data_IF_162011967819
#
_entry.id   IF_162011967819
#
_cell.length_a   1.000
_cell.length_b   1.000
_cell.length_c   1.000
_cell.angle_alpha   90.00
_cell.angle_beta   90.00
_cell.angle_gamma   90.00
#
_symmetry.space_group_name_H-M   'P 1'
#
loop_
_entity.id
_entity.type
_entity.pdbx_description
1 polymer ?
#
# COMPACT_ATOMS: atom_id res chain seq x y z
N UNK A 1 -28.46 27.55 72.54
CA UNK A 1 -27.34 27.57 72.31
C UNK A 1 -26.83 27.03 71.03
N UNK A 2 -26.64 27.86 70.11
CA UNK A 2 -25.60 28.07 69.36
C UNK A 2 -25.27 26.47 68.41
N UNK A 3 -25.44 27.02 67.84
CA UNK A 3 -24.51 26.71 66.23
C UNK A 3 -23.61 25.81 65.80
N UNK A 4 -23.45 25.10 64.53
CA UNK A 4 -23.37 25.86 63.54
C UNK A 4 -23.32 24.75 61.99
N UNK A 5 -23.38 25.25 61.45
CA UNK A 5 -23.01 24.94 60.04
C UNK A 5 -22.49 23.22 59.70
N UNK A 6 -23.04 23.01 58.01
CA UNK A 6 -22.09 23.66 56.64
C UNK A 6 -23.37 22.26 55.82
N UNK A 7 -23.25 22.53 54.79
CA UNK A 7 -23.72 21.49 53.69
C UNK A 7 -24.04 22.49 52.27
N UNK A 8 -22.96 22.83 51.24
CA UNK A 8 -23.08 23.54 50.46
C UNK A 8 -23.44 22.55 49.34
N UNK A 9 -24.71 23.55 48.61
CA UNK A 9 -25.10 22.49 47.10
C UNK A 9 -24.90 23.42 46.63
N UNK A 10 -23.73 23.30 45.31
CA UNK A 10 -23.01 23.75 44.06
C UNK A 10 -23.88 23.35 42.77
N UNK A 11 -24.94 23.46 42.64
CA UNK A 11 -25.85 23.69 40.96
C UNK A 11 -24.56 23.63 40.02
N UNK A 12 -23.75 22.90 39.44
CA UNK A 12 -23.09 23.76 38.42
C UNK A 12 -24.03 23.33 37.14
N UNK A 13 -24.28 24.22 36.55
CA UNK A 13 -24.95 24.46 34.95
C UNK A 13 -23.22 24.31 34.54
N UNK A 14 -23.03 23.44 33.44
CA UNK A 14 -22.24 23.58 32.32
C UNK A 14 -22.96 23.17 31.05
N UNK A 15 -23.38 24.31 30.14
CA UNK A 15 -23.87 24.87 28.89
C UNK A 15 -23.12 23.39 28.25
N UNK A 16 -23.81 22.89 26.82
CA UNK A 16 -23.26 22.12 26.38
C UNK A 16 -22.59 23.58 24.71
N UNK A 17 -21.35 23.51 25.00
CA UNK A 17 -20.92 23.93 23.74
C UNK A 17 -20.37 22.60 22.97
N UNK A 18 -21.39 22.68 21.60
CA UNK A 18 -21.28 22.51 20.19
C UNK A 18 -19.74 22.37 19.87
N UNK A 19 -18.59 21.40 19.64
CA UNK A 19 -17.99 21.94 19.10
C UNK A 19 -18.21 21.66 17.32
N UNK A 20 -19.03 22.58 16.86
CA UNK A 20 -18.68 22.39 15.34
C UNK A 20 -16.58 22.98 15.05
N UNK A 21 -16.46 21.75 14.62
CA UNK A 21 -15.53 22.04 13.70
C UNK A 21 -15.65 22.96 12.44
N UNK A 22 -15.46 24.15 12.47
CA UNK A 22 -15.22 24.80 11.36
C UNK A 22 -14.08 24.29 10.19
N UNK A 23 -14.51 24.15 9.15
CA UNK A 23 -13.89 23.26 7.73
C UNK A 23 -13.22 24.78 7.46
N UNK A 24 -11.78 24.76 7.57
CA UNK A 24 -11.27 25.74 7.50
C UNK A 24 -11.00 25.58 5.90
N UNK A 25 -11.47 25.92 4.75
CA UNK A 25 -11.82 26.35 3.73
C UNK A 25 -10.43 27.39 3.35
N UNK A 26 -9.00 26.85 3.45
CA UNK A 26 -8.09 27.63 2.63
C UNK A 26 -8.40 27.79 1.18
N UNK A 27 -8.30 29.00 0.95
CA UNK A 27 -8.20 29.80 0.24
C UNK A 27 -7.38 29.14 -1.05
N UNK A 28 -7.57 28.88 -2.41
CA UNK A 28 -6.70 28.35 -3.05
C UNK A 28 -5.25 29.45 -3.09
N UNK A 29 -5.25 30.62 -2.95
CA UNK A 29 -4.46 31.13 -2.56
C UNK A 29 -3.33 30.75 -1.93
N UNK A 30 -4.25 30.32 -0.71
CA UNK A 30 -3.51 29.77 0.92
C UNK A 30 -2.44 28.34 0.08
N UNK A 31 -3.26 27.54 -0.69
CA UNK A 31 -2.68 26.48 -0.64
C UNK A 31 -1.55 26.88 -1.70
N UNK A 32 -1.65 27.62 -2.76
CA UNK A 32 -0.31 28.02 -3.83
C UNK A 32 0.46 28.71 -2.93
N UNK A 33 0.21 29.15 -2.06
CA UNK A 33 1.43 30.46 -1.17
C UNK A 33 1.95 29.07 -0.44
N UNK A 34 1.25 28.61 0.31
CA UNK A 34 2.01 27.17 0.88
C UNK A 34 2.95 26.33 0.09
N UNK A 35 2.33 25.85 -1.40
CA UNK A 35 3.77 24.70 -1.83
C UNK A 35 4.14 25.87 -2.51
N UNK A 36 4.15 27.19 -2.76
CA UNK A 36 5.65 27.65 -3.11
C UNK A 36 6.61 27.81 -1.68
N UNK A 37 6.47 28.22 -0.85
CA UNK A 37 7.02 28.48 0.65
C UNK A 37 8.18 27.09 0.61
N UNK A 38 7.21 25.59 0.75
CA UNK A 38 8.09 24.49 0.64
C UNK A 38 8.60 24.20 -0.64
N UNK A 39 8.67 24.87 -2.07
CA UNK A 39 9.37 24.83 -2.55
C UNK A 39 10.32 25.56 -2.38
N UNK A 40 10.76 26.49 -1.98
CA UNK A 40 11.79 27.72 -1.79
C UNK A 40 12.71 26.95 -0.30
N UNK A 41 12.04 26.16 0.22
CA UNK A 41 12.56 25.75 1.44
C UNK A 41 13.68 24.50 0.94
N UNK A 42 12.78 23.62 0.13
CA UNK A 42 13.80 22.80 -0.40
C UNK A 42 14.63 22.63 -1.34
N UNK A 43 14.84 23.80 -1.94
CA UNK A 43 15.54 24.94 -2.88
C UNK A 43 16.72 25.15 -2.47
N UNK A 44 16.46 25.76 -1.45
CA UNK A 44 17.55 26.07 -0.16
C UNK A 44 18.11 25.28 0.54
N UNK A 45 17.62 24.03 1.20
CA UNK A 45 18.48 22.67 1.86
C UNK A 45 19.34 22.16 0.90
N UNK A 46 18.88 21.79 -0.34
CA UNK A 46 19.69 21.53 -1.71
C UNK A 46 20.76 22.24 -2.07
N UNK A 47 20.56 23.53 -1.84
CA UNK A 47 21.64 24.52 -2.27
C UNK A 47 22.72 23.97 -0.95
N UNK A 48 22.03 24.17 0.22
CA UNK A 48 23.34 24.19 1.45
C UNK A 48 23.83 22.76 1.37
N UNK A 49 23.14 21.79 1.30
CA UNK A 49 23.52 20.43 0.59
C UNK A 49 24.87 20.15 -0.45
N UNK A 50 24.60 21.27 -2.00
CA UNK A 50 26.00 21.03 -2.79
C UNK A 50 27.01 22.13 -2.10
N UNK A 51 26.69 23.25 -1.51
CA UNK A 51 27.77 23.67 -0.70
C UNK A 51 28.63 23.38 0.17
N UNK A 52 27.75 22.32 0.69
CA UNK A 52 28.60 21.33 2.18
C UNK A 52 29.34 20.06 1.54
N UNK A 53 29.13 19.79 0.30
CA UNK A 53 30.06 18.97 -0.85
C UNK A 53 31.23 19.71 -1.25
N UNK A 54 30.71 20.95 -1.84
CA UNK A 54 32.04 21.93 -2.45
C UNK A 54 33.07 21.97 -1.22
N UNK A 55 32.46 22.47 0.36
CA UNK A 55 33.76 22.82 1.17
C UNK A 55 34.35 21.04 1.51
N UNK A 56 33.65 19.97 0.86
CA UNK A 56 34.53 18.88 1.88
C UNK A 56 35.41 18.55 0.94
N UNK A 57 35.48 18.95 -0.34
CA UNK A 57 36.30 18.41 -1.84
C UNK A 57 36.23 17.79 -2.93
N UNK A 58 34.71 17.81 -3.04
CA UNK A 58 34.12 16.92 -4.06
C UNK A 58 34.21 17.97 -4.86
N UNK A 59 34.72 17.46 -6.07
CA UNK A 59 34.51 18.12 -7.32
C UNK A 59 33.15 17.74 -7.95
N UNK A 60 32.09 18.34 -7.36
CA UNK A 60 30.62 17.76 -8.46
C UNK A 60 30.59 19.22 -10.13
N UNK A 61 30.92 18.13 -11.12
CA UNK A 61 30.44 18.90 -11.97
C UNK A 61 28.94 18.67 -12.54
N UNK A 62 28.15 20.12 -12.19
CA UNK A 62 27.02 20.37 -12.56
C UNK A 62 27.17 20.40 -14.15
N UNK A 63 26.41 19.55 -14.76
CA UNK A 63 26.64 19.84 -16.15
C UNK A 63 26.48 21.09 -17.06
N UNK A 64 26.14 21.09 -18.29
CA UNK A 64 26.29 22.53 -18.86
C UNK A 64 24.94 23.34 -18.94
N UNK A 65 24.70 23.90 -17.49
CA UNK A 65 23.80 24.97 -17.44
C UNK A 65 24.95 25.93 -17.71
N UNK A 66 24.34 26.67 -18.54
CA UNK A 66 24.51 27.97 -18.73
C UNK A 66 24.03 29.06 -17.71
N UNK A 67 25.11 29.46 -17.13
CA UNK A 67 24.69 30.74 -15.74
C UNK A 67 24.49 31.66 -16.81
N UNK A 68 22.62 31.63 -17.41
CA UNK A 68 22.42 33.16 -17.79
C UNK A 68 21.85 33.40 -15.98
N UNK A 69 23.24 35.00 -16.18
CA UNK A 69 22.73 36.11 -14.99
C UNK A 69 21.45 36.29 -15.52
N UNK A 70 20.12 36.10 -14.88
CA UNK A 70 18.84 36.61 -14.84
C UNK A 70 19.25 37.76 -13.96
N UNK A 71 19.55 38.91 -14.64
CA UNK A 71 20.10 40.04 -14.56
C UNK A 71 19.29 41.24 -14.64
N UNK A 72 18.04 41.24 -14.84
CA UNK A 72 16.99 42.07 -15.67
C UNK A 72 15.55 41.68 -14.59
N UNK A 73 15.06 42.44 -14.25
CA UNK A 73 13.55 42.56 -13.60
C UNK A 73 12.53 42.20 -14.97
N UNK A 74 13.02 42.52 -16.10
CA UNK A 74 12.25 42.14 -17.15
C UNK A 74 12.32 40.53 -17.41
N UNK A 75 13.39 39.76 -16.94
CA UNK A 75 13.06 37.94 -17.14
C UNK A 75 12.29 37.65 -15.68
N UNK A 76 12.39 38.73 -14.70
CA UNK A 76 11.59 37.86 -13.86
C UNK A 76 9.95 38.34 -13.87
N UNK A 77 10.05 39.47 -15.11
CA UNK A 77 8.20 39.26 -15.56
C UNK A 77 7.64 38.75 -16.50
N UNK A 78 8.85 38.22 -17.22
CA UNK A 78 8.27 37.63 -18.08
C UNK A 78 8.07 35.53 -17.61
N UNK A 79 8.82 35.65 -16.65
CA UNK A 79 8.95 34.40 -15.87
C UNK A 79 7.40 34.50 -14.96
N UNK A 80 7.05 35.27 -14.17
CA UNK A 80 5.50 35.85 -13.67
C UNK A 80 4.63 35.30 -14.33
N UNK A 81 4.44 36.09 -15.82
CA UNK A 81 4.02 36.26 -16.68
C UNK A 81 3.34 35.14 -17.15
N UNK A 82 4.69 33.90 -17.75
CA UNK A 82 3.98 32.56 -18.26
C UNK A 82 3.91 31.72 -17.10
N UNK A 83 4.06 32.26 -15.58
CA UNK A 83 3.15 31.29 -15.03
C UNK A 83 1.50 31.57 -14.77
N UNK A 84 1.18 32.80 -15.00
CA UNK A 84 -0.13 33.66 -14.47
C UNK A 84 -0.91 33.29 -15.75
N UNK A 85 -0.67 33.07 -16.83
CA UNK A 85 -0.94 32.64 -18.42
C UNK A 85 -1.14 31.23 -18.21
N UNK A 86 -0.68 30.20 -17.95
CA UNK A 86 -0.77 28.57 -17.65
C UNK A 86 -1.95 28.47 -16.48
N UNK A 87 -1.94 29.33 -15.87
CA UNK A 87 -2.72 29.05 -14.13
C UNK A 87 -4.03 29.50 -14.59
N UNK A 88 -4.20 30.56 -15.79
CA UNK A 88 -5.61 31.22 -16.02
C UNK A 88 -6.02 30.43 -17.64
N UNK A 89 -5.25 29.22 -17.68
CA UNK A 89 -5.92 28.71 -19.00
C UNK A 89 -6.10 27.23 -18.57
N UNK A 90 -5.48 26.91 -17.57
CA UNK A 90 -6.31 25.83 -16.50
C UNK A 90 -7.45 25.60 -15.80
N UNK A 91 -7.51 26.82 -15.51
CA UNK A 91 -9.22 27.19 -14.80
C UNK A 91 -10.05 27.73 -15.60
N UNK A 92 -10.09 28.34 -16.98
CA UNK A 92 -10.87 27.74 -17.64
C UNK A 92 -11.15 26.62 -18.32
N UNK A 93 -10.44 25.63 -18.49
CA UNK A 93 -10.98 24.01 -18.88
C UNK A 93 -11.74 23.96 -17.64
N UNK A 94 -11.82 23.98 -16.78
CA UNK A 94 -12.27 23.07 -15.68
C UNK A 94 -13.73 23.97 -15.11
N UNK A 95 -13.76 25.12 -16.16
CA UNK A 95 -15.42 25.57 -15.83
C UNK A 95 -16.53 24.93 -17.15
N UNK A 96 -16.15 24.20 -18.24
CA UNK A 96 -16.51 23.89 -19.48
C UNK A 96 -17.88 22.78 -19.09
N UNK A 97 -19.04 22.63 -19.13
CA UNK A 97 -19.61 21.91 -19.14
C UNK A 97 -19.79 20.59 -19.80
N UNK A 98 -19.43 19.35 -19.44
CA UNK A 98 -19.73 18.14 -19.92
C UNK A 98 -21.16 17.87 -19.81
N UNK A 99 -21.08 16.91 -21.06
CA UNK A 99 -22.45 16.30 -21.91
C UNK A 99 -21.92 15.08 -22.47
N UNK A 100 -22.62 14.04 -22.02
CA UNK A 100 -22.13 12.71 -21.99
C UNK A 100 -23.30 12.26 -22.90
N UNK A 101 -23.08 11.58 -24.13
CA UNK A 101 -23.82 10.67 -25.16
C UNK A 101 -23.67 9.17 -24.29
N UNK A 102 -24.94 8.96 -24.35
CA UNK A 102 -24.81 7.80 -24.12
C UNK A 102 -25.86 6.96 -25.50
N UNK A 103 -25.32 6.00 -25.98
CA UNK A 103 -25.82 5.17 -26.21
C UNK A 103 -25.13 3.43 -26.98
N UNK A 104 -25.31 2.61 -26.43
CA UNK A 104 -24.92 1.04 -27.28
C UNK A 104 -26.02 0.24 -26.91
N UNK A 105 -26.62 -0.65 -27.58
CA UNK A 105 -27.13 -1.46 -27.68
C UNK A 105 -26.44 -2.63 -27.66
N UNK A 106 -26.93 -3.73 -26.81
CA UNK A 106 -26.00 -5.05 -26.42
C UNK A 106 -26.91 -6.08 -27.06
N UNK A 107 -26.58 -6.91 -27.95
CA UNK A 107 -27.44 -8.00 -28.53
C UNK A 107 -26.69 -9.14 -28.26
N UNK A 108 -27.26 -10.07 -27.26
CA UNK A 108 -26.73 -11.24 -26.51
C UNK A 108 -26.60 -12.31 -27.91
N UNK A 109 -25.79 -13.42 -28.03
CA UNK A 109 -25.33 -14.63 -28.63
C UNK A 109 -25.83 -15.66 -27.66
N UNK A 110 -26.27 -16.33 -28.06
CA UNK A 110 -26.85 -18.30 -27.49
C UNK A 110 -25.15 -19.11 -26.94
N UNK A 111 -25.49 -19.59 -26.09
CA UNK A 111 -25.38 -21.16 -25.82
C UNK A 111 -24.01 -22.18 -26.36
N UNK A 112 -23.00 -22.51 -25.62
CA UNK A 112 -22.67 -23.80 -25.94
C UNK A 112 -22.28 -24.08 -24.83
N UNK A 113 -23.05 -25.46 -24.51
CA UNK A 113 -22.94 -26.20 -23.30
C UNK A 113 -21.79 -27.31 -23.62
N UNK A 114 -20.47 -27.01 -23.01
CA UNK A 114 -19.38 -28.19 -22.38
C UNK A 114 -19.70 -28.78 -21.04
N UNK A 115 -19.94 -29.64 -21.17
CA UNK A 115 -20.43 -30.39 -19.97
C UNK A 115 -18.88 -31.42 -18.92
N UNK A 116 -18.06 -30.98 -18.60
CA UNK A 116 -17.34 -31.06 -17.93
C UNK A 116 -17.60 -30.52 -16.49
N UNK A 117 -18.38 -31.41 -15.56
CA UNK A 117 -18.89 -31.33 -14.33
C UNK A 117 -17.49 -30.71 -13.36
N UNK A 118 -17.57 -29.80 -12.87
CA UNK A 118 -16.26 -29.63 -11.84
C UNK A 118 -17.05 -30.43 -10.95
N UNK A 119 -15.35 -30.54 -10.42
CA UNK A 119 -15.48 -31.93 -8.67
C UNK A 119 -15.93 -30.34 -7.67
N UNK A 120 -16.22 -30.76 -7.17
CA UNK A 120 -17.07 -29.84 -5.99
C UNK A 120 -16.44 -30.15 -4.67
N UNK A 121 -15.37 -29.80 -4.43
CA UNK A 121 -14.44 -30.18 -3.32
C UNK A 121 -14.94 -29.90 -1.78
N UNK A 122 -15.67 -30.73 -1.24
CA UNK A 122 -15.98 -30.63 0.32
C UNK A 122 -15.06 -29.53 1.03
N UNK A 123 -15.88 -28.71 1.72
CA UNK A 123 -15.33 -27.53 2.34
C UNK A 123 -13.88 -28.54 3.47
N UNK A 124 -13.98 -29.00 3.76
CA UNK A 124 -12.95 -29.90 4.53
C UNK A 124 -11.42 -29.65 3.70
N UNK A 125 -11.29 -30.77 2.42
CA UNK A 125 -11.25 -30.87 1.26
C UNK A 125 -9.95 -29.42 0.92
N UNK A 126 -11.04 -28.49 0.90
CA UNK A 126 -10.31 -27.04 0.67
C UNK A 126 -9.33 -26.68 1.45
N UNK A 127 -9.75 -26.91 2.81
CA UNK A 127 -9.17 -26.35 4.47
C UNK A 127 -7.53 -27.02 3.94
N UNK A 128 -7.85 -28.38 3.83
CA UNK A 128 -6.73 -29.19 3.44
C UNK A 128 -5.09 -28.97 2.45
N UNK A 129 -5.93 -28.42 1.87
CA UNK A 129 -4.97 -28.43 0.66
C UNK A 129 -4.02 -27.34 0.75
N UNK A 130 -2.91 -27.13 1.05
CA UNK A 130 -1.92 -26.70 0.65
C UNK A 130 -1.38 -26.49 -0.48
N UNK A 131 -0.59 -25.27 -1.21
CA UNK A 131 0.15 -24.72 -2.42
C UNK A 131 1.25 -26.00 -2.55
N UNK A 132 1.88 -26.58 -3.85
CA UNK A 132 2.97 -26.98 -3.64
C UNK A 132 4.64 -27.30 -3.03
N UNK A 133 4.33 -25.84 -3.14
CA UNK A 133 5.52 -25.36 -1.93
C UNK A 133 5.90 -25.55 -1.02
N UNK A 134 4.77 -25.49 -0.05
CA UNK A 134 4.11 -25.73 1.54
C UNK A 134 4.40 -27.03 1.86
N UNK A 135 3.90 -28.01 0.93
CA UNK A 135 3.67 -29.40 0.87
C UNK A 135 5.43 -29.95 1.06
N UNK A 136 5.92 -29.04 0.41
CA UNK A 136 7.64 -30.19 -0.09
C UNK A 136 8.34 -29.50 1.26
N UNK A 137 7.79 -28.62 1.79
CA UNK A 137 8.68 -28.36 3.37
C UNK A 137 8.70 -28.98 4.20
N UNK A 138 9.85 -29.03 4.81
CA UNK A 138 9.61 -30.64 6.43
C UNK A 138 9.23 -29.40 7.34
N UNK A 139 8.02 -30.14 7.86
CA UNK A 139 7.75 -30.05 9.59
C UNK A 139 8.77 -29.34 10.30
N UNK A 140 8.52 -28.19 10.73
CA UNK A 140 9.33 -27.80 12.00
C UNK A 140 8.66 -28.34 13.09
N UNK A 141 9.57 -29.16 13.77
CA UNK A 141 8.79 -29.87 14.90
C UNK A 141 9.65 -29.05 16.71
N UNK A 142 8.79 -28.74 17.11
CA UNK A 142 9.49 -27.59 18.56
C UNK A 142 8.84 -28.69 19.66
N UNK A 143 9.63 -29.31 20.75
CA UNK A 143 9.63 -30.25 21.24
C UNK A 143 8.82 -29.56 22.31
N UNK A 144 9.00 -28.05 23.24
CA UNK A 144 8.83 -27.31 24.23
C UNK A 144 7.30 -26.70 23.70
N UNK A 145 6.81 -27.02 23.16
CA UNK A 145 5.50 -25.59 23.30
C UNK A 145 4.33 -25.72 23.86
N UNK A 146 3.74 -24.63 24.65
CA UNK A 146 3.15 -24.86 25.36
C UNK A 146 1.22 -25.58 24.91
N UNK A 147 0.78 -25.90 25.49
CA UNK A 147 -0.66 -26.85 25.28
C UNK A 147 -1.23 -25.62 24.44
N UNK A 148 -2.02 -26.34 23.56
CA UNK A 148 -3.44 -25.48 23.62
C UNK A 148 -4.12 -24.40 24.16
N UNK A 149 -4.38 -24.91 25.02
CA UNK A 149 -5.02 -24.33 26.54
C UNK A 149 -4.51 -24.00 27.44
N UNK A 150 -2.64 -23.65 27.50
CA UNK A 150 -1.61 -23.11 28.35
C UNK A 150 -1.50 -21.79 27.04
N UNK A 151 -1.63 -21.37 25.98
CA UNK A 151 -1.28 -20.55 25.39
C UNK A 151 -2.31 -19.40 25.32
N UNK A 152 -1.22 -17.94 25.93
CA UNK A 152 -2.16 -16.91 25.86
C UNK A 152 -2.57 -16.59 25.09
N UNK A 153 -3.76 -15.43 24.92
CA UNK A 153 -3.63 -14.72 23.64
C UNK A 153 -3.30 -13.44 23.48
N UNK A 154 -3.51 -12.33 22.73
CA UNK A 154 -2.77 -11.03 23.13
C UNK A 154 -4.24 -10.11 21.96
N UNK A 155 -4.70 -9.14 23.06
CA UNK A 155 -5.71 -7.97 21.89
C UNK A 155 -4.99 -7.67 21.09
N UNK A 156 -5.66 -7.13 19.95
CA UNK A 156 -4.90 -6.12 19.03
C UNK A 156 -4.20 -4.92 19.76
N UNK A 157 -4.86 -4.14 20.25
CA UNK A 157 -4.50 -2.63 21.36
C UNK A 157 -3.22 -3.28 22.14
N UNK A 158 -2.98 -4.57 22.54
CA UNK A 158 -1.72 -4.73 23.58
C UNK A 158 -0.82 -5.11 22.03
N UNK A 159 -0.56 -5.36 21.39
CA UNK A 159 -0.07 -5.77 19.87
C UNK A 159 0.37 -4.17 19.31
N UNK A 160 -0.34 -3.63 18.94
CA UNK A 160 -0.23 -2.15 19.01
C UNK A 160 0.56 -1.34 19.22
N UNK A 161 0.51 -1.57 20.83
CA UNK A 161 0.91 -1.00 21.74
C UNK A 161 2.24 -1.10 22.35
N UNK A 162 2.73 -2.46 21.83
CA UNK A 162 3.78 -3.08 22.57
C UNK A 162 4.88 -2.79 21.21
N UNK A 163 3.98 -2.46 19.84
CA UNK A 163 4.73 -2.32 18.96
C UNK A 163 4.76 -1.35 18.50
N UNK A 164 4.41 0.02 19.24
CA UNK A 164 4.52 1.56 19.30
C UNK A 164 4.35 1.78 18.19
N UNK A 165 2.28 2.06 17.61
CA UNK A 165 2.51 2.27 16.36
C UNK A 165 3.03 1.92 14.92
N UNK A 166 2.82 0.51 15.23
CA UNK A 166 3.07 -0.27 14.21
C UNK A 166 1.80 -0.12 12.38
N UNK A 167 2.61 -0.04 11.52
CA UNK A 167 1.57 0.65 10.24
C UNK A 167 1.70 -0.41 9.44
N UNK A 168 0.30 -1.04 8.81
CA UNK A 168 0.14 -1.99 8.08
C UNK A 168 1.23 -1.81 6.68
N UNK A 169 2.01 -2.39 6.31
CA UNK A 169 3.10 -2.07 5.16
C UNK A 169 2.14 -2.67 4.03
N UNK A 170 1.83 -4.41 4.36
CA UNK A 170 0.93 -4.94 3.55
C UNK A 170 0.10 -5.50 3.91
N UNK A 171 -0.70 -6.30 3.31
CA UNK A 171 -2.01 -6.93 3.68
C UNK A 171 -1.56 -8.13 4.70
N UNK A 172 -1.55 -7.61 6.48
CA UNK A 172 -1.78 -8.48 7.45
C UNK A 172 -0.07 -8.68 7.53
N UNK A 173 1.02 -8.14 7.05
CA UNK A 173 1.85 -7.38 7.53
C UNK A 173 2.70 -6.08 7.97
N UNK A 174 3.27 -5.72 9.37
CA UNK A 174 3.03 -4.76 9.93
C UNK A 174 4.28 -4.28 9.73
N UNK A 175 5.25 -3.05 9.67
CA UNK A 175 6.10 -2.60 9.66
C UNK A 175 5.98 -1.05 11.30
N UNK A 176 7.15 -1.74 11.76
CA UNK A 176 7.45 -0.82 13.42
C UNK A 176 8.42 0.52 13.10
N UNK A 177 8.14 1.39 12.76
CA UNK A 177 9.12 3.04 11.96
C UNK A 177 9.87 3.00 13.17
N UNK A 178 11.28 3.16 12.52
CA UNK A 178 12.15 3.68 13.40
C UNK A 178 12.70 4.48 14.13
N UNK A 179 11.79 5.59 14.39
CA UNK A 179 11.42 6.61 14.91
C UNK A 179 10.49 6.20 16.49
N UNK A 180 10.07 5.01 16.54
CA UNK A 180 9.67 4.63 17.39
C UNK A 180 10.71 4.01 18.26
N UNK A 181 11.83 4.28 18.35
CA UNK A 181 12.73 3.98 19.00
C UNK A 181 13.48 2.23 19.09
N UNK A 182 13.87 2.10 20.38
CA UNK A 182 13.99 0.10 20.28
C UNK A 182 13.33 -0.25 20.07
N UNK A 183 12.95 -1.21 18.80
CA UNK A 183 12.35 -2.28 19.34
C UNK A 183 12.20 -3.86 19.48
N UNK A 184 11.28 -4.45 19.73
CA UNK A 184 11.18 -5.58 20.23
C UNK A 184 11.57 -6.52 19.80
N UNK A 185 11.53 -6.73 17.98
CA UNK A 185 11.88 -7.41 17.15
C UNK A 185 12.96 -6.77 16.44
N UNK A 186 13.94 -7.21 15.53
CA UNK A 186 14.94 -7.22 15.33
C UNK A 186 14.64 -6.55 13.68
N UNK A 187 13.68 -7.29 12.74
CA UNK A 187 13.21 -6.78 11.70
C UNK A 187 11.97 -6.03 11.62
N UNK A 188 11.93 -5.58 12.85
CA UNK A 188 10.87 -4.33 12.68
C UNK A 188 9.63 -4.63 12.18
N UNK A 189 9.60 -5.59 12.04
CA UNK A 189 8.34 -6.02 11.34
C UNK A 189 7.77 -7.45 11.66
N UNK A 190 5.79 -7.79 11.53
CA UNK A 190 5.72 -8.27 12.47
C UNK A 190 4.04 -8.69 11.11
N UNK A 191 3.94 -10.35 11.24
CA UNK A 191 2.47 -10.52 10.81
C UNK A 191 1.13 -10.42 11.93
N UNK A 192 0.11 -9.90 11.33
CA UNK A 192 -0.77 -9.90 11.98
C UNK A 192 -2.24 -10.27 11.16
N UNK A 193 -2.52 -11.52 11.30
CA UNK A 193 -4.17 -11.92 9.95
C UNK A 193 -4.75 -12.65 10.53
N UNK A 194 -6.10 -12.60 10.23
CA UNK A 194 -7.34 -13.45 10.58
C UNK A 194 -7.33 -14.42 9.46
N UNK A 195 -7.60 -15.37 10.21
CA UNK A 195 -7.72 -16.79 9.68
C UNK A 195 -9.15 -17.19 9.22
N UNK A 196 -10.40 -16.49 9.62
CA UNK A 196 -11.48 -16.56 8.89
C UNK A 196 -11.56 -15.85 7.01
N UNK A 197 -10.15 -14.52 6.63
CA UNK A 197 -10.00 -14.09 5.47
C UNK A 197 -9.04 -14.96 4.84
N UNK A 198 -8.26 -15.65 5.56
CA UNK A 198 -6.82 -16.35 5.35
C UNK A 198 -7.05 -17.91 5.24
N UNK A 199 -7.70 -18.52 4.87
CA UNK A 199 -7.98 -20.03 4.92
C UNK A 199 -6.56 -21.22 4.73
N UNK A 200 -5.59 -20.64 4.05
CA UNK A 200 -4.63 -21.03 4.44
C UNK A 200 -3.27 -21.11 5.39
N UNK A 201 -3.65 -20.25 6.52
CA UNK A 201 -2.39 -19.97 7.24
C UNK A 201 -2.18 -21.56 8.00
N UNK A 202 -1.36 -21.49 8.72
CA UNK A 202 -0.89 -22.63 9.44
C UNK A 202 -1.29 -22.86 10.27
N UNK A 203 -2.09 -24.02 10.57
CA UNK A 203 -3.00 -25.06 11.74
C UNK A 203 -2.80 -24.78 13.00
N UNK A 204 -1.68 -25.05 13.44
CA UNK A 204 -0.96 -25.21 14.44
C UNK A 204 0.31 -24.26 14.20
N UNK A 205 0.78 -23.68 15.97
CA UNK A 205 2.17 -23.19 15.57
C UNK A 205 3.23 -24.06 15.25
N UNK A 206 4.02 -23.77 14.24
CA UNK A 206 5.41 -24.67 14.24
C UNK A 206 4.57 -25.14 12.59
N UNK A 207 3.53 -24.89 11.89
CA UNK A 207 3.14 -25.37 10.70
C UNK A 207 3.58 -24.35 9.84
N UNK A 208 3.51 -24.93 8.56
CA UNK A 208 3.96 -23.98 7.23
C UNK A 208 2.69 -23.72 6.89
N UNK A 209 2.43 -22.25 6.05
CA UNK A 209 1.01 -22.18 5.45
C UNK A 209 1.55 -20.99 4.77
N UNK A 210 0.12 -20.63 4.18
CA UNK A 210 0.43 -19.87 3.10
C UNK A 210 -0.63 -18.39 2.96
N UNK A 211 -0.63 -17.15 2.76
CA UNK A 211 -1.70 -16.36 2.85
C UNK A 211 -1.87 -15.87 1.24
N UNK A 212 -3.04 -15.14 0.95
CA UNK A 212 -2.95 -14.97 -0.07
C UNK A 212 -2.61 -13.27 0.00
N UNK A 213 -3.24 -12.52 -1.39
CA UNK A 213 -2.89 -11.37 -1.20
C UNK A 213 -2.70 -10.47 -2.93
N UNK A 214 -3.25 -9.66 -3.04
CA UNK A 214 -3.62 -8.89 -4.73
C UNK A 214 -2.68 -8.46 -5.25
N UNK A 215 -1.64 -7.73 -4.34
CA UNK A 215 -1.11 -6.75 -4.46
C UNK A 215 0.29 -6.79 -3.38
N UNK A 216 1.58 -6.54 -4.00
CA UNK A 216 2.62 -6.28 -2.99
C UNK A 216 3.42 -4.97 -3.15
N UNK A 217 3.62 -4.32 -1.72
CA UNK A 217 4.19 -2.98 -1.60
C UNK A 217 5.01 -3.06 -1.47
N UNK A 218 5.65 -2.64 -2.50
CA UNK A 218 7.57 -2.90 -2.85
C UNK A 218 8.02 -1.49 -2.36
N UNK A 219 6.99 -0.84 -2.46
CA UNK A 219 7.96 0.87 -1.72
C UNK A 219 8.60 0.21 -0.57
N UNK A 220 9.55 1.48 0.00
CA UNK A 220 10.15 1.37 0.93
C UNK A 220 9.34 2.26 1.88
N UNK A 221 9.71 1.82 3.20
CA UNK A 221 8.57 2.45 4.29
C UNK A 221 9.51 4.08 4.22
N UNK A 222 8.43 5.08 4.57
CA UNK A 222 8.78 6.51 4.44
C UNK A 222 9.93 6.39 5.07
N UNK A 223 10.28 6.53 6.54
CA UNK A 223 11.17 6.46 7.42
C UNK A 223 12.99 5.83 6.97
N UNK A 224 13.05 5.57 5.38
CA UNK A 224 14.27 4.31 4.80
C UNK A 224 14.41 3.65 5.55
N UNK A 225 13.69 2.81 6.24
CA UNK A 225 13.65 1.43 6.90
C UNK A 225 13.86 0.61 5.92
N UNK A 226 13.76 -0.82 6.69
CA UNK A 226 13.81 -2.02 5.37
C UNK A 226 12.65 -3.36 6.22
N UNK A 227 12.15 -3.63 5.39
CA UNK A 227 10.60 -4.49 5.29
C UNK A 227 11.54 -5.68 5.53
N UNK A 228 11.96 -6.84 6.85
CA UNK A 228 11.92 -8.20 7.13
C UNK A 228 10.76 -8.41 6.22
N UNK A 229 11.48 -9.83 5.21
CA UNK A 229 10.71 -11.20 5.28
C UNK A 229 10.93 -12.30 5.59
N UNK A 230 11.85 -12.12 6.71
CA UNK A 230 12.80 -13.42 7.05
C UNK A 230 12.66 -13.40 8.57
N UNK A 231 12.76 -14.63 9.57
CA UNK A 231 12.51 -14.56 10.62
C UNK A 231 11.64 -13.62 11.53
N UNK A 232 10.12 -13.63 10.65
CA UNK A 232 9.51 -12.57 11.09
C UNK A 232 8.45 -12.98 12.26
N UNK A 233 7.58 -12.71 13.39
CA UNK A 233 6.66 -12.97 14.21
C UNK A 233 5.29 -13.12 13.23
N UNK A 234 4.88 -14.30 13.55
CA UNK A 234 3.30 -14.72 13.13
C UNK A 234 2.44 -14.44 13.96
N UNK A 235 1.60 -13.80 14.22
CA UNK A 235 0.07 -13.15 15.12
C UNK A 235 -1.04 -14.12 14.26
N UNK A 236 -1.68 -14.79 14.70
CA UNK A 236 -3.15 -14.92 13.84
C UNK A 236 -4.18 -15.13 14.88
N UNK A 237 -5.48 -14.69 14.59
CA UNK A 237 -6.83 -14.43 15.01
C UNK A 237 -7.85 -15.18 14.27
N UNK A 238 -9.05 -15.65 14.68
CA UNK A 238 -9.84 -16.67 14.51
C UNK A 238 -9.24 -18.04 13.88
N UNK A 239 -8.28 -18.49 14.85
CA UNK A 239 -7.53 -19.61 14.84
C UNK A 239 -8.55 -21.10 15.35
N UNK A 240 -8.63 -21.61 14.76
CA UNK A 240 -8.88 -23.21 15.38
C UNK A 240 -8.02 -23.77 16.22
N UNK A 241 -7.05 -23.50 15.97
CA UNK A 241 -6.03 -24.02 17.18
C UNK A 241 -6.47 -24.07 18.92
N UNK A 242 -7.03 -22.63 19.20
CA UNK A 242 -7.14 -22.37 20.41
C UNK A 242 -8.91 -22.53 20.47
N UNK A 243 -9.21 -23.28 21.27
CA UNK A 243 -11.01 -23.59 21.15
C UNK A 243 -11.43 -22.18 21.85
N UNK A 244 -11.08 -21.32 22.92
CA UNK A 244 -11.77 -20.16 23.57
C UNK A 244 -10.70 -18.77 23.01
N UNK A 245 -10.53 -19.01 21.59
CA UNK A 245 -9.95 -17.18 21.10
C UNK A 245 -10.97 -16.62 20.81
N UNK A 246 -11.09 -15.37 21.62
CA UNK A 246 -12.21 -14.76 21.50
C UNK A 246 -11.64 -14.10 19.86
N UNK A 247 -12.59 -13.10 19.30
CA UNK A 247 -12.93 -12.26 18.52
C UNK A 247 -11.52 -10.83 18.79
N UNK A 248 -10.49 -10.75 17.65
CA UNK A 248 -9.66 -10.04 18.07
C UNK A 248 -8.71 -10.15 19.21
N UNK A 249 -8.35 -11.61 19.27
CA UNK A 249 -7.14 -12.07 20.19
C UNK A 249 -6.43 -13.08 19.28
N UNK A 250 -5.11 -12.60 19.33
CA UNK A 250 -4.28 -13.21 18.27
C UNK A 250 -3.27 -14.02 19.31
N UNK A 251 -2.70 -15.06 18.38
CA UNK A 251 -2.14 -16.21 19.08
C UNK A 251 -0.73 -15.76 18.64
N UNK A 252 0.70 -16.58 18.66
CA UNK A 252 1.55 -16.25 18.42
C UNK A 252 2.12 -17.61 17.88
N UNK A 253 1.98 -17.95 16.78
CA UNK A 253 2.29 -19.03 15.91
C UNK A 253 4.03 -19.47 15.68
N UNK A 254 4.73 -18.49 16.03
CA UNK A 254 6.13 -18.77 15.68
C UNK A 254 6.67 -17.76 14.96
N UNK A 255 7.98 -17.85 14.06
CA UNK A 255 8.49 -16.65 13.40
C UNK A 255 8.43 -17.49 12.16
N UNK A 256 8.32 -16.38 11.10
CA UNK A 256 8.13 -17.20 9.59
C UNK A 256 9.06 -16.52 8.81
N UNK A 257 9.34 -17.23 7.42
CA UNK A 257 10.34 -16.39 6.44
C UNK A 257 10.00 -16.68 5.30
N UNK A 258 9.21 -16.11 4.57
CA UNK A 258 9.29 -15.91 2.83
C UNK A 258 10.29 -16.65 2.14
N UNK A 259 10.41 -17.49 1.94
CA UNK A 259 12.37 -17.40 1.37
C UNK A 259 11.74 -18.43 -0.30
N UNK A 260 10.49 -18.60 -0.57
CA UNK A 260 10.32 -18.10 -2.21
C UNK A 260 9.48 -17.41 -2.52
N UNK A 261 9.89 -16.47 -3.58
CA UNK A 261 9.14 -15.82 -4.57
C UNK A 261 7.77 -16.09 -4.49
N UNK A 262 6.51 -14.94 -4.43
CA UNK A 262 4.85 -15.35 -4.44
C UNK A 262 4.50 -16.09 -6.08
N UNK A 263 3.54 -16.50 -6.05
CA UNK A 263 3.51 -17.18 -7.36
C UNK A 263 2.01 -16.87 -7.69
N UNK A 264 1.61 -16.28 -8.70
CA UNK A 264 0.47 -15.70 -8.92
C UNK A 264 -1.08 -17.09 -9.23
N UNK A 265 -1.89 -16.75 -8.51
CA UNK A 265 -2.69 -18.28 -8.13
C UNK A 265 -3.65 -18.30 -9.74
N UNK A 266 -3.54 -19.63 -10.11
CA UNK A 266 -3.80 -20.13 -11.46
C UNK A 266 -5.09 -19.78 -11.76
N UNK A 267 -6.10 -20.21 -12.99
CA UNK A 267 -7.49 -19.31 -12.85
C UNK A 267 -8.21 -20.67 -12.08
N UNK A 268 -7.62 -22.31 -12.26
CA UNK A 268 -8.35 -23.32 -11.79
C UNK A 268 -8.16 -23.24 -10.47
N UNK A 269 -6.75 -22.84 -9.60
CA UNK A 269 -7.18 -22.85 -8.24
C UNK A 269 -7.62 -21.39 -7.81
N UNK A 270 -8.02 -20.31 -8.08
CA UNK A 270 -9.07 -19.36 -8.11
C UNK A 270 -10.29 -20.19 -8.05
N UNK A 271 -10.37 -20.71 -9.07
CA UNK A 271 -11.91 -21.19 -8.60
C UNK A 271 -12.81 -22.22 -7.89
N UNK A 272 -11.44 -22.84 -7.59
CA UNK A 272 -11.77 -24.34 -7.05
C UNK A 272 -11.41 -24.27 -5.65
N UNK A 273 -10.20 -23.56 -5.29
CA UNK A 273 -9.58 -23.86 -4.37
C UNK A 273 -10.29 -22.47 -3.30
N UNK A 274 -10.18 -21.57 -3.43
CA UNK A 274 -10.42 -20.13 -3.47
C UNK A 274 -12.14 -19.71 -2.78
N UNK A 275 -12.42 -19.88 -2.26
CA UNK A 275 -13.76 -19.57 -1.23
C UNK A 275 -14.59 -18.79 -1.62
N UNK A 276 -15.69 -18.46 -2.25
CA UNK A 276 -16.21 -17.07 -2.59
C UNK A 276 -16.41 -16.04 -1.79
N UNK A 277 -16.33 -16.04 -0.49
CA UNK A 277 -16.49 -15.21 0.57
C UNK A 277 -15.25 -14.44 0.78
N UNK A 278 -14.30 -15.07 0.22
CA UNK A 278 -12.69 -14.79 0.25
C UNK A 278 -12.84 -13.91 -0.85
N UNK A 279 -13.43 -14.17 -1.92
CA UNK A 279 -13.04 -13.56 -3.36
C UNK A 279 -14.13 -12.00 -3.18
N UNK A 280 -14.82 -12.19 -2.19
CA UNK A 280 -15.98 -11.30 -1.80
C UNK A 280 -15.35 -10.04 -1.11
N UNK A 281 -14.36 -10.65 -0.04
CA UNK A 281 -13.83 -9.79 0.78
C UNK A 281 -12.70 -9.24 0.06
N UNK A 282 -11.73 -9.81 -1.06
CA UNK A 282 -10.58 -8.80 -1.65
C UNK A 282 -11.42 -8.30 -2.64
N UNK A 283 -12.60 -7.82 -3.30
CA UNK A 283 -13.33 -7.43 -4.16
C UNK A 283 -13.49 -5.88 -3.69
N UNK A 284 -14.24 -6.17 -2.34
CA UNK A 284 -14.38 -5.33 -0.82
C UNK A 284 -13.15 -4.29 -1.10
N UNK A 285 -12.54 -4.62 -0.54
CA UNK A 285 -10.61 -4.31 -0.02
C UNK A 285 -10.55 -3.39 -1.15
N UNK A 286 -10.47 -3.99 -2.61
CA UNK A 286 -9.86 -3.24 -3.81
C UNK A 286 -11.02 -1.95 -4.20
N UNK A 287 -12.30 -2.20 -3.88
CA UNK A 287 -13.65 -0.86 -4.17
C UNK A 287 -13.14 -0.21 -2.83
N UNK A 288 -12.83 -0.67 -1.75
CA UNK A 288 -12.68 0.41 -1.26
C UNK A 288 -12.16 1.71 -0.96
N UNK A 289 -12.84 2.67 -1.11
CA UNK A 289 -12.21 4.40 -1.03
C UNK A 289 -11.11 4.70 -0.64
N UNK A 290 -11.41 4.32 0.46
CA UNK A 290 -10.06 4.27 1.76
C UNK A 290 -9.17 3.37 1.54
N UNK A 291 -9.06 2.75 0.50
CA UNK A 291 -7.63 2.01 0.70
C UNK A 291 -6.36 2.41 0.39
N UNK A 292 -5.02 2.19 0.76
CA UNK A 292 -4.11 2.83 0.65
C UNK A 292 -3.66 3.08 -1.04
N UNK A 293 -2.78 4.25 -0.57
CA UNK A 293 -2.87 4.94 -2.34
C UNK A 293 -1.64 4.03 -3.24
N UNK A 294 -0.88 3.05 -2.62
CA UNK A 294 -0.56 2.35 -3.22
C UNK A 294 -1.17 1.17 -3.95
N UNK A 295 -2.21 0.42 -3.69
CA UNK A 295 -3.34 -0.33 -3.70
C UNK A 295 -3.74 0.21 -5.37
N UNK A 296 -4.42 1.61 -5.33
CA UNK A 296 -4.89 2.14 -6.08
C UNK A 296 -3.97 2.54 -7.56
N UNK A 297 -2.96 2.78 -7.23
CA UNK A 297 -1.34 2.85 -8.03
C UNK A 297 -1.51 1.47 -8.96
N UNK A 298 -1.17 0.39 -8.11
CA UNK A 298 -1.29 -1.01 -8.60
C UNK A 298 -2.32 -1.48 -9.72
N UNK A 299 -3.56 -0.59 -9.03
CA UNK A 299 -4.93 -1.37 -9.65
C UNK A 299 -5.30 0.07 -10.74
N UNK A 300 -4.58 0.98 -10.92
CA UNK A 300 -4.02 1.91 -12.20
C UNK A 300 -4.01 0.84 -13.24
N UNK A 301 -2.34 0.76 -13.07
CA UNK A 301 -1.39 -0.10 -13.64
C UNK A 301 -2.57 -1.24 -14.11
N UNK A 302 -2.98 -2.02 -13.35
CA UNK A 302 -3.51 -3.32 -13.76
C UNK A 302 -4.61 -3.08 -14.91
N UNK A 303 -5.40 -1.88 -14.76
CA UNK A 303 -6.57 -2.22 -15.59
C UNK A 303 -6.55 -0.66 -16.62
N UNK A 304 -5.78 -0.12 -16.46
CA UNK A 304 -5.49 0.73 -17.63
C UNK A 304 -4.11 0.77 -17.56
N UNK A 305 -3.35 -0.14 -18.19
CA UNK A 305 -2.01 -0.11 -18.49
C UNK A 305 -1.48 1.54 -19.10
N UNK A 306 -0.21 1.69 -18.68
CA UNK A 306 0.33 2.70 -18.45
C UNK A 306 1.10 2.95 -20.27
N UNK A 307 0.84 3.98 -21.31
CA UNK A 307 1.29 4.34 -22.09
C UNK A 307 2.49 4.11 -22.56
N UNK A 308 3.29 3.64 -23.69
CA UNK A 308 4.38 3.42 -24.11
C UNK A 308 5.31 4.48 -24.74
N UNK A 309 6.06 4.66 -24.03
CA UNK A 309 6.87 5.83 -24.64
C UNK A 309 7.48 5.09 -26.14
N UNK A 310 7.20 5.28 -27.65
CA UNK A 310 7.17 5.17 -28.66
C UNK A 310 8.17 6.20 -29.59
N UNK A 311 8.77 7.40 -28.86
CA UNK A 311 8.88 8.59 -29.25
C UNK A 311 10.82 8.46 -29.95
N UNK A 312 11.22 9.52 -30.15
CA UNK A 312 13.08 9.47 -30.87
C UNK A 312 13.79 8.79 -29.33
N UNK A 313 14.60 8.06 -29.75
CA UNK A 313 15.44 7.62 -28.95
C UNK A 313 16.84 8.33 -29.14
N UNK A 314 18.21 7.88 -28.09
CA UNK A 314 19.39 8.66 -28.10
C UNK A 314 20.04 7.73 -28.86
N UNK A 315 20.55 8.02 -30.32
CA UNK A 315 21.16 7.10 -31.03
C UNK A 315 22.64 6.69 -30.40
N UNK A 316 23.01 5.61 -29.84
CA UNK A 316 24.04 5.30 -29.62
C UNK A 316 25.54 5.08 -30.39
N UNK A 317 25.51 5.49 -31.89
CA UNK A 317 26.12 4.97 -32.80
C UNK A 317 26.70 6.68 -33.02
N UNK A 318 26.15 7.94 -33.34
CA UNK A 318 26.23 9.02 -33.47
C UNK A 318 27.13 9.78 -31.97
N UNK A 319 28.91 9.61 -32.62
CA UNK A 319 29.85 10.07 -32.63
C UNK A 319 29.49 12.11 -32.51
N UNK A 320 29.82 12.44 -32.06
CA UNK A 320 29.85 14.10 -32.58
C UNK A 320 30.82 14.46 -33.93
N UNK A 321 30.16 13.58 -35.17
CA UNK A 321 30.81 13.82 -36.19
C UNK A 321 30.67 15.90 -36.52
N UNK A 322 31.29 16.28 -37.14
CA UNK A 322 31.40 17.83 -37.67
C UNK A 322 30.34 17.93 -38.16
N UNK A 323 29.34 18.33 -37.95
CA UNK A 323 27.90 18.76 -38.54
C UNK A 323 26.64 19.08 -37.05
N UNK A 324 26.84 20.15 -36.72
CA UNK A 324 26.11 20.99 -35.55
C UNK A 324 24.52 20.67 -35.59
N UNK A 325 24.05 20.46 -36.60
CA UNK A 325 22.80 20.69 -37.61
C UNK A 325 21.66 19.43 -36.93
N UNK A 326 22.08 18.08 -37.52
CA UNK A 326 21.64 17.17 -37.17
C UNK A 326 21.55 16.46 -35.80
N UNK A 327 22.64 16.40 -35.06
CA UNK A 327 22.48 16.47 -33.82
C UNK A 327 21.30 17.54 -32.60
N UNK A 328 21.25 18.51 -33.48
CA UNK A 328 20.25 19.73 -32.64
C UNK A 328 19.24 18.87 -33.26
N UNK A 329 18.88 18.55 -34.31
CA UNK A 329 17.34 18.64 -34.86
C UNK A 329 16.98 17.14 -34.47
N UNK A 330 18.03 16.42 -34.06
CA UNK A 330 17.51 14.79 -33.45
C UNK A 330 16.97 15.14 -32.05
N UNK A 331 17.75 16.03 -31.30
CA UNK A 331 17.49 16.46 -30.09
C UNK A 331 16.52 16.99 -29.89
N UNK A 332 16.12 18.07 -30.49
CA UNK A 332 14.34 18.43 -30.71
C UNK A 332 13.29 17.60 -31.07
N UNK A 333 13.88 17.28 -32.02
CA UNK A 333 12.47 15.85 -31.87
C UNK A 333 12.56 15.19 -30.98
N UNK A 334 13.43 14.65 -30.17
CA UNK A 334 13.52 13.74 -28.73
C UNK A 334 12.69 14.16 -27.81
N UNK A 335 13.31 15.71 -27.55
CA UNK A 335 12.19 17.03 -26.65
C UNK A 335 10.89 16.77 -26.79
N UNK A 336 10.30 17.07 -28.03
CA UNK A 336 8.92 17.46 -28.69
C UNK A 336 8.35 15.63 -28.20
N UNK A 337 8.78 15.06 -28.48
CA UNK A 337 8.61 13.39 -28.13
C UNK A 337 8.48 13.14 -26.70
N UNK A 338 9.45 13.60 -25.75
CA UNK A 338 9.32 13.60 -24.46
C UNK A 338 8.35 14.56 -24.01
N UNK A 339 8.03 15.39 -24.42
CA UNK A 339 6.76 16.11 -24.05
C UNK A 339 5.64 16.04 -24.32
N UNK A 340 5.15 15.34 -25.54
CA UNK A 340 3.88 14.32 -25.64
C UNK A 340 4.03 13.06 -24.91
N UNK A 341 5.05 12.48 -24.57
CA UNK A 341 4.35 11.98 -23.52
C UNK A 341 4.19 12.13 -22.37
N UNK A 342 5.40 12.77 -21.99
CA UNK A 342 4.54 13.57 -20.52
C UNK A 342 3.38 13.92 -20.23
N UNK A 343 2.99 14.59 -21.32
CA UNK A 343 1.66 15.08 -21.44
C UNK A 343 0.46 13.71 -21.73
N UNK A 344 0.59 12.61 -22.39
CA UNK A 344 0.10 11.59 -22.05
C UNK A 344 0.23 11.04 -20.87
N UNK A 345 1.25 10.54 -20.24
CA UNK A 345 0.77 10.39 -19.40
C UNK A 345 0.59 11.23 -17.98
N UNK A 346 0.58 12.14 -18.20
CA UNK A 346 -0.40 13.23 -17.15
C UNK A 346 -1.79 13.18 -17.34
N UNK A 347 -2.15 13.07 -18.63
CA UNK A 347 -3.67 12.44 -18.80
C UNK A 347 -3.99 10.91 -18.55
N UNK A 348 -3.38 9.93 -18.32
CA UNK A 348 -3.35 8.71 -18.45
C UNK A 348 -3.88 8.76 -16.92
N UNK A 349 -2.61 9.37 -16.01
CA UNK A 349 -2.70 9.30 -14.62
C UNK A 349 -3.48 10.33 -13.97
N UNK A 350 -4.70 11.46 -14.40
CA UNK A 350 -5.80 12.00 -14.29
C UNK A 350 -7.16 10.73 -14.64
N UNK A 351 -6.90 10.24 -15.18
CA UNK A 351 -7.90 9.40 -16.13
C UNK A 351 -7.85 8.22 -14.73
N UNK A 352 -6.80 7.68 -15.15
CA UNK A 352 -6.56 5.99 -14.57
C UNK A 352 -7.07 6.37 -13.15
N UNK A 353 -6.37 7.58 -12.25
CA UNK A 353 -7.25 7.53 -11.08
C UNK A 353 -8.57 7.24 -10.50
N UNK A 354 -9.30 8.54 -11.58
CA UNK A 354 -10.79 8.88 -11.58
C UNK A 354 -11.56 7.41 -11.53
N UNK A 355 -10.71 6.92 -12.59
CA UNK A 355 -11.67 5.39 -12.79
C UNK A 355 -11.55 4.34 -12.00
N UNK A 356 -10.08 3.98 -11.45
CA UNK A 356 -10.06 3.44 -10.70
C UNK A 356 -10.93 3.95 -9.22
N UNK A 357 -11.16 5.35 -8.94
CA UNK A 357 -11.56 5.76 -7.59
C UNK A 357 -13.36 5.30 -7.74
N UNK A 358 -14.16 4.80 -8.81
CA UNK A 358 -15.14 4.89 -9.35
C UNK A 358 -15.88 3.14 -9.43
N UNK A 359 -14.31 2.29 -9.37
CA UNK A 359 -14.02 0.94 -9.02
C UNK A 359 -15.13 0.19 -7.97
N UNK A 360 -16.39 -0.19 -8.60
CA UNK A 360 -17.07 -1.19 -7.39
C UNK A 360 -16.56 -2.50 -7.43
N UNK A 361 -17.34 -2.70 -5.98
CA UNK A 361 -17.30 -4.98 -5.80
C UNK A 361 -17.35 -5.36 -6.69
N UNK A 362 -18.10 -5.36 -7.68
CA UNK A 362 -18.73 -6.24 -8.40
C UNK A 362 -18.09 -5.71 -9.92
N UNK A 363 -17.42 -5.06 -10.01
CA UNK A 363 -16.40 -4.38 -11.73
C UNK A 363 -15.00 -5.45 -11.11
N UNK A 364 -14.40 -5.15 -9.78
CA UNK A 364 -13.37 -6.50 -9.15
C UNK A 364 -13.72 -7.64 -9.55
N UNK A 365 -14.73 -8.75 -8.91
CA UNK A 365 -15.66 -9.75 -8.69
C UNK A 365 -15.70 -10.02 -10.55
N UNK A 366 -15.83 -9.49 -11.14
CA UNK A 366 -15.81 -9.79 -12.48
C UNK A 366 -14.24 -9.98 -13.11
N UNK A 367 -13.74 -9.01 -12.71
CA UNK A 367 -12.60 -9.28 -13.29
C UNK A 367 -11.75 -10.34 -12.57
N UNK A 368 -12.11 -11.18 -11.71
CA UNK A 368 -11.75 -12.71 -11.26
C UNK A 368 -12.47 -13.00 -12.01
N UNK A 369 -13.27 -13.46 -12.81
CA UNK A 369 -13.67 -14.39 -13.64
C UNK A 369 -13.15 -13.83 -15.22
N UNK A 370 -12.46 -13.10 -15.43
CA UNK A 370 -12.30 -12.36 -16.86
C UNK A 370 -10.89 -13.53 -17.82
N UNK A 371 -11.16 -13.92 -18.63
CA UNK A 371 -9.69 -14.48 -19.36
C UNK A 371 -8.85 -13.59 -18.94
N UNK A 372 -7.56 -14.47 -19.45
CA UNK A 372 -6.18 -13.71 -18.79
C UNK A 372 -6.30 -12.91 -20.64
N UNK A 373 -6.93 -13.44 -21.67
CA UNK A 373 -6.46 -13.12 -23.22
C UNK A 373 -7.24 -12.13 -23.02
N UNK A 374 -8.76 -11.95 -22.49
CA UNK A 374 -9.58 -11.06 -22.80
C UNK A 374 -9.39 -9.65 -22.55
N UNK A 375 -9.88 -8.63 -22.97
CA UNK A 375 -9.79 -7.08 -23.87
C UNK A 375 -9.56 -6.98 -22.06
N UNK A 376 -10.60 -6.86 -21.00
CA UNK A 376 -10.33 -6.26 -19.68
C UNK A 376 -9.17 -7.57 -19.24
N UNK A 377 -8.40 -7.15 -18.42
CA UNK A 377 -7.09 -7.55 -18.28
C UNK A 377 -7.98 -8.71 -16.70
N UNK A 378 -7.82 -9.55 -16.28
CA UNK A 378 -8.26 -10.66 -15.30
C UNK A 378 -7.10 -10.31 -14.34
N UNK A 379 -7.92 -9.83 -13.23
CA UNK A 379 -6.76 -9.74 -11.58
C UNK A 379 -6.99 -11.07 -11.03
N UNK A 380 -5.63 -11.43 -10.51
CA UNK A 380 -5.72 -12.68 -9.81
C UNK A 380 -5.23 -12.11 -8.65
N UNK A 381 -5.05 -12.99 -7.66
CA UNK A 381 -4.23 -12.98 -6.15
C UNK A 381 -3.20 -13.68 -6.27
N UNK A 382 -1.84 -13.75 -5.31
CA UNK A 382 -0.97 -14.26 -5.34
C UNK A 382 -1.05 -15.15 -4.05
N UNK A 383 0.27 -16.20 -4.22
CA UNK A 383 0.29 -16.79 -2.73
C UNK A 383 1.51 -16.61 -2.39
N UNK A 384 1.46 -15.70 -1.34
CA UNK A 384 2.39 -15.59 0.02
C UNK A 384 3.21 -16.89 0.64
N UNK A 385 4.23 -17.30 0.55
CA UNK A 385 4.38 -18.48 1.18
C UNK A 385 5.31 -18.48 2.69
N UNK A 386 4.60 -18.82 3.75
CA UNK A 386 5.08 -19.04 5.15
C UNK A 386 5.61 -20.27 5.86
N UNK A 387 6.92 -20.21 5.86
CA UNK A 387 8.00 -21.11 6.09
C UNK A 387 8.09 -20.64 7.66
N UNK A 388 7.53 -21.24 8.64
CA UNK A 388 7.84 -21.76 10.17
C UNK A 388 9.65 -22.06 10.07
N UNK A 389 9.80 -20.70 10.60
CA UNK A 389 11.73 -21.09 11.26
C UNK A 389 11.75 -21.54 12.42
N UNK A 390 11.36 -20.84 13.17
CA UNK A 390 11.41 -21.34 14.43
C UNK A 390 10.61 -20.36 16.10
N UNK A 391 9.91 -21.21 16.89
CA UNK A 391 9.27 -20.77 17.83
C UNK A 391 9.77 -20.04 19.09
N UNK A 392 10.23 -18.87 19.11
CA UNK A 392 10.75 -18.07 20.20
C UNK A 392 10.10 -17.91 21.56
N UNK A 393 10.28 -18.66 22.56
CA UNK A 393 9.99 -18.93 23.78
C UNK A 393 10.18 -17.93 24.47
N UNK A 394 11.92 -17.23 24.44
CA UNK A 394 11.77 -15.86 25.32
C UNK A 394 11.11 -14.82 24.94
N UNK A 395 10.83 -14.31 23.65
CA UNK A 395 10.38 -13.48 22.97
C UNK A 395 8.43 -13.49 23.52
N UNK A 396 8.02 -14.99 23.54
CA UNK A 396 6.80 -15.31 23.66
C UNK A 396 6.58 -15.32 25.22
N UNK A 397 7.41 -15.46 26.44
CA UNK A 397 7.57 -14.92 27.45
C UNK A 397 7.76 -13.63 27.80
N UNK A 398 8.45 -12.91 27.30
CA UNK A 398 8.63 -11.51 27.28
C UNK A 398 7.15 -11.00 26.87
N UNK A 399 6.06 -11.37 25.91
CA UNK A 399 5.44 -10.68 25.22
C UNK A 399 4.05 -10.79 26.38
N UNK A 400 4.12 -12.47 26.89
CA UNK A 400 3.51 -12.53 27.82
C UNK A 400 3.72 -12.06 29.80
N UNK A 401 4.83 -11.42 29.79
CA UNK A 401 5.00 -10.74 30.84
C UNK A 401 4.37 -9.26 31.29
N UNK A 402 4.94 -8.81 29.96
CA UNK A 402 4.18 -7.21 29.09
C UNK A 402 2.71 -7.07 29.82
N UNK A 403 2.21 -7.96 28.84
CA UNK A 403 0.67 -8.08 29.07
C UNK A 403 0.10 -7.78 29.95
N UNK A 404 0.49 -9.17 31.28
CA UNK A 404 0.26 -9.01 32.83
C UNK A 404 0.53 -7.53 33.26
N UNK A 405 1.77 -7.27 33.06
CA UNK A 405 2.15 -5.67 33.77
C UNK A 405 0.78 -4.86 33.16
N UNK A 406 0.62 -4.68 31.85
CA UNK A 406 -0.65 -4.16 31.51
C UNK A 406 -2.03 -3.87 32.24
N UNK A 407 -2.34 -5.07 32.24
CA UNK A 407 -3.51 -5.20 33.46
C UNK A 407 -3.08 -5.24 34.53
N UNK A 408 -1.69 -5.33 35.45
CA UNK A 408 -1.71 -5.07 36.60
C UNK A 408 -1.81 -3.57 36.82
N UNK A 409 -1.66 -2.90 36.05
CA UNK A 409 -1.38 -1.36 36.25
C UNK A 409 -2.12 -0.34 35.45
N UNK A 410 -3.11 -0.73 34.65
CA UNK A 410 -4.88 0.15 34.48
C UNK A 410 -5.70 -0.70 35.12
#
# INVERSE_FOLDING_TARGET
>A
MDEVKNGETIKSSRVMKSHNLLSNHLSSDDIIERLRCAMIDELSELRCELDALKKGGWKIAIGPFVQTKLSTDADRERIHHCIDERTNHKIKQLEAPFTIPVKYDVKSPDSIQNSCSPKTFEAEDVRLWKPAYIRSLQPFVYRKLPSPNNMITFSWEFLHRIFRGAMEHSPGLWYIPLNAGRALITGRTFYAIDATTEPYMPRSPCDHGAKITGFYNNNPPDDGGEISYTDVPLFITGSAWVQNCKANEYIYFGNYSQTRWSDKVSYGEFHDLIPDHIKDFWAAQFADPSRPSWVSRELMKHFFPMPEYDGAMPSATSKPSVGTDEYETQQRIMQKDMEYYLEDLSHWESNAKKRVGLLKKEDIRRAFENADADESPSLRLWWEYLECKSWDRAFYETLVREQNKMITTG
#
